data_IF_761300247933
#
_entry.id   IF_761300247933
#
_cell.length_a   1.000
_cell.length_b   1.000
_cell.length_c   1.000
_cell.angle_alpha   90.00
_cell.angle_beta   90.00
_cell.angle_gamma   90.00
#
_symmetry.space_group_name_H-M   'P 1'
#
loop_
_entity.id
_entity.type
_entity.pdbx_description
1 polymer ?
#
# COMPACT_ATOMS: atom_id res chain seq x y z
N UNK A 1 0.17 0.99 11.06
CA UNK A 1 1.22 0.77 10.99
C UNK A 1 1.07 -1.13 11.55
N UNK A 2 0.83 -1.10 13.09
CA UNK A 2 0.30 -2.65 13.39
C UNK A 2 -0.26 -3.59 12.19
N UNK A 3 -1.01 -3.15 11.40
CA UNK A 3 -2.19 -3.70 10.20
C UNK A 3 -1.58 -3.91 9.14
N UNK A 4 -0.74 -2.59 8.46
CA UNK A 4 -0.13 -2.52 7.37
C UNK A 4 1.32 -3.69 7.15
N UNK A 5 2.20 -3.98 8.92
CA UNK A 5 2.83 -5.34 8.29
C UNK A 5 2.70 -6.41 8.73
N UNK A 6 0.91 -6.59 9.26
CA UNK A 6 0.22 -7.69 9.54
C UNK A 6 -0.38 -8.26 7.83
N UNK A 7 -0.40 -7.43 7.32
CA UNK A 7 -1.16 -7.61 6.01
C UNK A 7 -0.09 -8.35 5.01
N UNK A 8 1.04 -7.19 5.34
CA UNK A 8 2.18 -7.52 4.49
C UNK A 8 3.12 -8.81 4.94
N UNK A 9 3.11 -8.91 6.44
CA UNK A 9 3.28 -10.50 6.45
C UNK A 9 2.30 -12.12 6.54
N UNK A 10 0.59 -11.33 6.42
CA UNK A 10 -0.16 -12.38 5.47
C UNK A 10 0.34 -12.54 3.71
N UNK A 11 0.07 -11.96 3.46
CA UNK A 11 0.73 -11.81 2.10
C UNK A 11 1.82 -12.75 1.55
N UNK A 12 2.99 -12.40 2.20
CA UNK A 12 4.68 -13.36 1.77
C UNK A 12 4.07 -14.64 2.57
N UNK A 13 3.13 -14.71 3.52
CA UNK A 13 2.90 -16.55 4.07
C UNK A 13 2.02 -17.07 2.88
N UNK A 14 0.85 -16.17 2.40
CA UNK A 14 -0.13 -16.73 1.52
C UNK A 14 0.76 -17.30 0.10
N UNK A 15 1.26 -15.97 -0.20
CA UNK A 15 2.65 -16.36 -1.39
C UNK A 15 3.24 -17.27 -1.43
N UNK A 16 3.86 -17.80 -0.22
CA UNK A 16 4.94 -19.07 0.12
C UNK A 16 4.23 -20.18 0.18
N UNK A 17 2.84 -20.23 0.84
CA UNK A 17 2.34 -21.22 1.05
C UNK A 17 1.60 -21.63 0.14
N UNK A 18 1.01 -20.74 -0.96
CA UNK A 18 0.42 -20.71 -2.13
C UNK A 18 1.86 -21.49 -3.47
N UNK A 19 2.89 -21.29 -3.48
CA UNK A 19 3.94 -21.37 -4.09
C UNK A 19 4.10 -22.95 -3.79
N UNK A 20 4.43 -23.01 -2.33
CA UNK A 20 4.87 -24.46 -1.96
C UNK A 20 3.74 -26.07 -2.12
N UNK A 21 2.02 -25.09 -2.35
CA UNK A 21 1.22 -26.19 -2.89
C UNK A 21 0.73 -25.92 -3.87
N UNK A 22 1.10 -25.39 -4.73
CA UNK A 22 0.66 -24.92 -6.36
C UNK A 22 -0.81 -24.95 -6.12
N UNK A 23 -0.71 -23.88 -4.89
CA UNK A 23 -2.13 -23.40 -4.95
C UNK A 23 -2.37 -21.73 -5.53
N UNK A 24 -2.20 -21.29 -6.77
CA UNK A 24 -2.44 -20.44 -7.69
C UNK A 24 -3.46 -19.33 -7.19
N UNK A 25 -4.57 -19.67 -6.02
CA UNK A 25 -5.57 -18.97 -5.38
C UNK A 25 -4.70 -18.25 -4.48
N UNK A 26 -3.85 -18.93 -3.41
CA UNK A 26 -2.88 -18.37 -2.74
C UNK A 26 -2.48 -17.46 -2.77
N UNK A 27 -1.37 -17.88 -3.81
CA UNK A 27 0.15 -17.21 -5.00
C UNK A 27 -1.03 -15.76 -5.35
N UNK A 28 -2.03 -15.60 -5.73
CA UNK A 28 -2.87 -14.17 -6.43
C UNK A 28 -3.10 -13.62 -5.14
N UNK A 29 -3.31 -14.09 -4.17
CA UNK A 29 -4.03 -13.20 -3.26
C UNK A 29 -3.03 -12.69 -2.32
N UNK A 30 -1.88 -13.52 -1.97
CA UNK A 30 -0.85 -12.35 -1.64
C UNK A 30 -0.02 -11.93 -2.55
N UNK A 31 -0.17 -11.65 -3.93
CA UNK A 31 0.58 -10.72 -4.82
C UNK A 31 -0.28 -9.70 -4.88
N UNK A 32 -1.83 -9.68 -4.77
CA UNK A 32 -2.38 -8.68 -5.17
C UNK A 32 -2.55 -7.76 -3.32
N UNK A 33 -2.72 -8.12 -2.12
CA UNK A 33 -2.38 -7.93 -1.02
C UNK A 33 -1.32 -6.76 -1.01
N UNK A 34 0.16 -7.60 -1.40
CA UNK A 34 1.43 -6.46 -1.67
C UNK A 34 0.87 -5.84 -2.18
N UNK A 35 0.62 -5.70 -3.72
CA UNK A 35 0.71 -4.59 -4.62
C UNK A 35 -0.73 -3.62 -4.48
N UNK A 36 -1.82 -4.07 -3.38
CA UNK A 36 -2.48 -2.59 -3.04
C UNK A 36 -2.03 -2.16 -2.01
N UNK A 37 -1.56 -2.78 -1.11
CA UNK A 37 -0.84 -2.50 -0.41
C UNK A 37 0.34 -1.42 -0.06
N UNK A 38 1.04 -1.38 -1.62
CA UNK A 38 2.45 -0.93 -1.79
C UNK A 38 1.67 0.62 -2.97
N UNK A 39 0.34 -0.20 -3.48
CA UNK A 39 -0.52 1.04 -4.29
C UNK A 39 -0.73 2.00 -3.28
N UNK A 40 -1.54 1.77 -2.17
CA UNK A 40 -2.33 2.74 -1.08
C UNK A 40 -1.44 3.59 -0.89
N UNK A 41 -0.04 2.89 -0.06
CA UNK A 41 0.99 3.87 0.33
C UNK A 41 2.14 5.00 -0.69
N UNK A 42 1.64 4.65 -2.03
CA UNK A 42 2.28 5.59 -3.12
C UNK A 42 1.18 6.59 -3.28
N UNK A 43 -0.11 5.97 -3.34
CA UNK A 43 -1.26 6.87 -3.41
C UNK A 43 -1.36 7.97 -2.58
N UNK A 44 -0.83 7.71 -1.29
CA UNK A 44 -1.55 8.26 0.13
C UNK A 44 -0.06 9.41 0.36
N UNK A 45 1.18 8.52 0.02
CA UNK A 45 2.42 9.53 -0.29
C UNK A 45 2.26 10.86 -1.46
N UNK A 46 0.93 10.82 -2.20
CA UNK A 46 1.38 11.77 -3.45
C UNK A 46 0.09 11.92 -3.33
N UNK A 47 -0.68 11.83 -2.22
CA UNK A 47 -1.66 13.01 -1.82
C UNK A 47 -1.28 13.77 -0.62
N UNK A 48 -0.84 13.19 0.07
CA UNK A 48 -0.06 14.46 1.14
C UNK A 48 1.00 15.15 0.30
N UNK A 49 1.96 14.90 0.06
CA UNK A 49 2.35 15.89 -0.63
C UNK A 49 2.21 16.54 -1.61
N UNK A 50 0.73 16.15 -1.95
CA UNK A 50 0.12 16.94 -3.15
C UNK A 50 -0.50 18.24 -2.12
N UNK A 51 -1.08 17.84 -1.66
CA UNK A 51 -2.04 18.50 -0.11
C UNK A 51 -1.08 19.80 0.41
N UNK A 52 0.05 19.22 1.13
CA UNK A 52 0.96 20.13 1.37
C UNK A 52 1.44 20.97 0.54
N UNK A 53 1.83 20.81 -0.74
CA UNK A 53 2.30 21.77 -1.95
C UNK A 53 0.88 22.92 -2.36
N UNK A 54 -0.50 22.62 -2.18
CA UNK A 54 -1.19 23.11 -2.75
C UNK A 54 -1.73 24.09 -1.29
N UNK A 55 -1.22 23.48 -0.24
CA UNK A 55 -1.82 24.29 1.15
C UNK A 55 -0.34 25.76 1.14
N UNK A 56 0.47 24.79 0.68
CA UNK A 56 1.60 26.33 0.81
C UNK A 56 1.48 27.49 -0.66
N UNK A 57 0.86 26.65 -1.50
CA UNK A 57 0.63 27.90 -2.89
C UNK A 57 -0.71 28.04 -2.59
N UNK A 58 -1.57 28.17 -1.78
CA UNK A 58 -2.91 28.63 -1.71
C UNK A 58 -2.67 29.43 -0.30
N UNK A 59 -1.70 29.04 0.59
CA UNK A 59 -1.70 30.10 2.10
C UNK A 59 -0.79 31.36 1.57
N UNK A 60 -0.49 32.20 0.51
CA UNK A 60 -0.09 33.39 0.47
C UNK A 60 -0.93 34.37 -0.01
N UNK A 61 -2.26 34.52 0.06
CA UNK A 61 -3.23 35.50 -0.56
C UNK A 61 -4.30 35.61 0.45
N UNK A 62 -3.80 35.42 1.83
CA UNK A 62 -4.10 36.55 3.41
C UNK A 62 -3.09 37.59 3.53
N UNK A 63 -2.83 38.54 3.06
CA UNK A 63 -2.45 39.82 4.19
C UNK A 63 -3.66 40.64 3.92
#
# INVERSE_FOLDING_TARGET
MAEDKFEQAKGNLKETVGNATDNKNLEKEGQNDKASGKAKEVVDNVKDKANDVIDKVKGNDNK
#
